data_IF_305255525567
#
_entry.id   IF_305255525567
#
_cell.length_a   1.000
_cell.length_b   1.000
_cell.length_c   1.000
_cell.angle_alpha   90.00
_cell.angle_beta   90.00
_cell.angle_gamma   90.00
#
_symmetry.space_group_name_H-M   'P 1'
#
loop_
_entity.id
_entity.type
_entity.pdbx_description
1 polymer ?
#
# COMPACT_ATOMS: atom_id res chain seq x y z
N UNK A 1 9.71 18.00 -7.97
CA UNK A 1 10.23 19.98 -8.24
C UNK A 1 10.29 19.65 -6.69
N UNK A 2 9.18 20.20 -5.71
CA UNK A 2 9.22 21.37 -4.43
C UNK A 2 10.13 20.82 -3.47
N UNK A 3 9.80 19.46 -3.13
CA UNK A 3 11.07 18.45 -2.35
C UNK A 3 12.17 18.58 -2.37
N UNK A 4 12.84 18.72 -3.79
CA UNK A 4 14.18 18.97 -4.37
C UNK A 4 14.85 20.19 -3.99
N UNK A 5 14.30 21.10 -3.73
CA UNK A 5 14.68 22.09 -2.65
C UNK A 5 15.40 22.07 -1.65
N UNK A 6 15.06 21.37 -0.95
CA UNK A 6 15.12 21.12 0.37
C UNK A 6 16.04 19.63 0.59
N UNK A 7 16.18 18.94 -0.47
CA UNK A 7 16.80 17.49 -0.37
C UNK A 7 17.12 17.40 -1.75
N UNK A 8 18.75 16.73 -1.84
CA UNK A 8 19.17 15.37 -3.12
C UNK A 8 18.18 14.31 -2.75
N UNK A 9 17.82 14.04 -3.88
CA UNK A 9 17.14 12.48 -3.56
C UNK A 9 17.76 11.73 -4.56
N UNK A 10 18.13 9.95 -4.01
CA UNK A 10 18.72 9.27 -4.92
C UNK A 10 17.67 8.68 -5.54
N UNK A 11 17.80 8.15 -6.74
CA UNK A 11 16.22 7.05 -8.03
C UNK A 11 16.36 6.29 -6.61
N UNK A 12 15.65 5.36 -7.08
CA UNK A 12 14.56 4.28 -5.99
C UNK A 12 13.58 2.99 -6.88
N UNK A 13 13.55 2.67 -7.11
CA UNK A 13 12.79 1.64 -7.49
C UNK A 13 12.78 0.57 -6.60
N UNK A 14 10.80 0.73 -6.15
CA UNK A 14 10.52 -0.54 -5.06
C UNK A 14 10.24 -1.88 -5.92
N UNK A 15 11.38 -2.64 -5.71
CA UNK A 15 11.08 -4.04 -6.55
C UNK A 15 10.09 -5.38 -5.21
N UNK A 16 8.92 -5.66 -5.01
CA UNK A 16 8.82 -6.63 -4.30
C UNK A 16 8.76 -7.81 -4.96
N UNK A 17 8.76 -8.55 -4.24
CA UNK A 17 9.60 -10.08 -4.24
C UNK A 17 8.37 -10.85 -3.34
N UNK A 18 7.84 -12.16 -3.64
CA UNK A 18 7.19 -13.17 -2.59
C UNK A 18 7.86 -14.79 -2.97
N UNK A 19 6.95 -15.35 -1.66
CA UNK A 19 7.69 -16.93 -1.75
C UNK A 19 6.28 -17.54 -1.83
N UNK A 20 5.97 -18.34 -3.04
CA UNK A 20 4.91 -18.98 -3.02
C UNK A 20 5.28 -20.13 -3.21
N UNK A 21 5.21 -21.63 -2.62
CA UNK A 21 5.41 -22.95 -2.71
C UNK A 21 6.90 -22.78 -3.04
N UNK A 22 7.68 -22.31 -2.31
CA UNK A 22 9.10 -22.40 -2.42
C UNK A 22 10.23 -21.63 -3.92
N UNK A 23 8.78 -21.33 -4.77
CA UNK A 23 9.54 -20.37 -5.84
C UNK A 23 9.10 -18.52 -5.71
N UNK A 24 10.28 -18.14 -5.80
CA UNK A 24 10.42 -16.86 -6.14
C UNK A 24 9.65 -15.76 -7.37
N UNK A 25 8.55 -14.91 -6.69
CA UNK A 25 7.92 -14.30 -8.09
C UNK A 25 7.49 -12.63 -7.70
N UNK A 26 7.55 -12.00 -8.91
CA UNK A 26 7.67 -10.83 -8.83
C UNK A 26 6.25 -10.37 -8.55
N UNK A 27 5.88 -8.93 -7.75
CA UNK A 27 5.26 -8.38 -7.19
C UNK A 27 5.11 -6.35 -7.68
N UNK A 28 4.06 -5.79 -8.15
CA UNK A 28 2.82 -6.75 -8.43
C UNK A 28 2.56 -7.58 -9.17
N UNK A 29 1.36 -8.33 -9.37
CA UNK A 29 1.52 -10.03 -10.16
C UNK A 29 1.17 -8.99 -11.77
N UNK A 30 2.11 -9.54 -12.44
CA UNK A 30 2.62 -9.01 -13.45
C UNK A 30 2.94 -10.04 -14.85
N UNK A 31 3.27 -9.84 -16.40
CA UNK A 31 3.21 -10.77 -17.00
C UNK A 31 4.08 -12.02 -17.27
N UNK A 32 5.23 -11.86 -16.12
CA UNK A 32 6.54 -12.43 -15.47
C UNK A 32 6.01 -13.33 -14.65
N UNK A 33 5.02 -12.67 -13.50
CA UNK A 33 4.81 -13.35 -12.91
C UNK A 33 3.19 -15.02 -13.31
N UNK A 34 2.39 -14.59 -13.99
CA UNK A 34 1.74 -14.70 -14.83
C UNK A 34 2.35 -16.25 -15.11
N UNK A 35 2.94 -15.69 -16.28
CA UNK A 35 3.60 -17.08 -16.86
C UNK A 35 4.41 -17.70 -15.99
N UNK A 36 5.29 -17.36 -15.55
CA UNK A 36 6.35 -18.10 -14.22
C UNK A 36 5.18 -19.29 -13.59
N UNK A 37 4.13 -18.62 -13.06
CA UNK A 37 3.12 -19.22 -12.11
C UNK A 37 2.44 -20.30 -12.84
N UNK A 38 1.90 -20.17 -14.29
CA UNK A 38 1.27 -21.09 -15.16
C UNK A 38 1.86 -21.85 -15.59
N UNK A 39 3.34 -21.78 -15.46
CA UNK A 39 3.65 -22.46 -16.67
C UNK A 39 3.95 -21.98 -17.92
N UNK A 40 3.59 -20.88 -18.41
CA UNK A 40 3.40 -20.57 -20.07
C UNK A 40 4.23 -19.36 -20.55
N UNK A 41 4.14 -18.78 -22.27
CA UNK A 41 4.69 -18.05 -22.42
C UNK A 41 3.93 -17.16 -23.38
N UNK A 42 2.99 -16.58 -22.51
CA UNK A 42 2.01 -15.99 -22.84
C UNK A 42 2.14 -14.13 -23.17
N UNK A 43 1.94 -14.16 -24.36
CA UNK A 43 2.11 -12.31 -25.22
C UNK A 43 0.99 -11.47 -23.87
N UNK A 44 1.38 -10.29 -23.71
CA UNK A 44 0.08 -9.60 -23.13
C UNK A 44 -1.26 -9.53 -23.32
N UNK A 45 -1.68 -9.85 -24.48
CA UNK A 45 -2.75 -10.03 -25.13
C UNK A 45 -3.44 -10.88 -24.35
N UNK A 46 -3.00 -12.35 -25.02
CA UNK A 46 -3.02 -13.57 -24.62
C UNK A 46 -2.92 -14.19 -23.09
N UNK A 47 -2.02 -13.44 -21.92
CA UNK A 47 -2.05 -13.52 -20.60
C UNK A 47 -3.49 -12.48 -20.02
N UNK A 48 -3.75 -11.51 -20.70
CA UNK A 48 -5.36 -10.83 -20.64
C UNK A 48 -6.65 -12.01 -20.57
N UNK A 49 -6.67 -12.25 -21.58
CA UNK A 49 -7.53 -13.17 -22.24
C UNK A 49 -7.63 -14.72 -21.39
N UNK A 50 -6.29 -15.15 -20.76
CA UNK A 50 -6.37 -16.55 -20.06
C UNK A 50 -6.64 -15.96 -18.72
N UNK A 51 -6.41 -14.64 -18.24
CA UNK A 51 -6.48 -14.22 -16.76
C UNK A 51 -8.31 -14.28 -16.58
N UNK A 52 -9.11 -13.79 -17.74
CA UNK A 52 -10.27 -13.41 -17.83
C UNK A 52 -11.02 -15.03 -17.98
N UNK A 53 -10.41 -15.58 -18.67
CA UNK A 53 -11.04 -16.95 -18.82
C UNK A 53 -10.82 -17.86 -17.58
N UNK A 54 -10.15 -17.32 -16.09
CA UNK A 54 -10.10 -18.21 -14.97
C UNK A 54 -10.90 -17.18 -14.04
N UNK A 55 -11.53 -16.03 -14.33
CA UNK A 55 -11.92 -15.21 -13.56
C UNK A 55 -13.66 -15.95 -12.80
N UNK A 56 -14.15 -15.85 -11.93
CA UNK A 56 -15.62 -15.82 -11.08
C UNK A 56 -16.64 -14.82 -12.07
N UNK A 57 -17.65 -15.53 -12.10
CA UNK A 57 -18.47 -14.35 -12.77
C UNK A 57 -19.40 -14.30 -11.14
N UNK A 58 -19.32 -13.03 -11.15
CA UNK A 58 -19.11 -12.45 -9.59
C UNK A 58 -20.03 -10.74 -9.72
N UNK A 59 -21.54 -10.87 -10.15
CA UNK A 59 -21.57 -9.41 -10.95
C UNK A 59 -21.31 -8.41 -10.12
N UNK A 60 -21.29 -8.43 -8.53
CA UNK A 60 -21.27 -7.75 -7.59
C UNK A 60 -21.08 -8.00 -6.27
N UNK A 61 -19.30 -8.55 -6.61
CA UNK A 61 -18.73 -8.47 -5.28
C UNK A 61 -18.45 -7.54 -4.34
N UNK A 62 -19.16 -7.87 -2.86
CA UNK A 62 -18.91 -7.33 -1.64
C UNK A 62 -18.16 -7.20 -0.64
N UNK A 63 -17.24 -8.70 -0.78
CA UNK A 63 -16.19 -8.93 -0.05
C UNK A 63 -14.82 -8.84 -1.01
N UNK A 64 -13.72 -8.77 0.06
CA UNK A 64 -12.43 -8.91 -1.08
C UNK A 64 -12.01 -10.26 -1.82
N UNK A 65 -12.56 -11.09 -0.89
CA UNK A 65 -12.49 -12.61 -1.55
C UNK A 65 -13.23 -12.77 -3.04
N UNK A 66 -14.47 -12.31 -2.79
CA UNK A 66 -15.38 -12.17 -4.40
C UNK A 66 -14.67 -10.71 -5.07
N UNK A 67 -14.05 -9.85 -4.96
CA UNK A 67 -13.42 -9.28 -6.09
C UNK A 67 -12.21 -9.63 -6.35
N UNK A 68 -11.42 -10.69 -5.55
CA UNK A 68 -10.43 -10.78 -6.05
C UNK A 68 -10.86 -12.15 -6.92
N UNK A 69 -11.82 -13.22 -6.51
CA UNK A 69 -12.14 -14.24 -7.87
C UNK A 69 -12.49 -13.34 -8.89
N UNK A 70 -13.75 -12.51 -8.99
CA UNK A 70 -13.65 -11.74 -10.01
C UNK A 70 -12.52 -10.80 -10.82
N UNK A 71 -12.03 -10.65 -10.14
CA UNK A 71 -10.78 -9.79 -10.57
C UNK A 71 -9.12 -10.80 -11.24
N UNK A 72 -8.79 -12.05 -10.32
CA UNK A 72 -7.46 -12.42 -11.24
C UNK A 72 -7.97 -14.20 -11.04
N UNK A 73 -9.15 -14.57 -10.55
CA UNK A 73 -9.37 -15.86 -10.57
C UNK A 73 -8.69 -16.88 -9.28
N UNK A 74 -9.24 -17.91 -8.84
CA UNK A 74 -9.06 -18.53 -7.96
C UNK A 74 -7.56 -19.03 -7.53
N UNK A 75 -6.93 -18.95 -8.55
CA UNK A 75 -5.57 -19.40 -8.46
C UNK A 75 -4.73 -18.75 -7.96
N UNK A 76 -4.41 -17.27 -9.03
CA UNK A 76 -3.70 -16.03 -8.46
C UNK A 76 -4.29 -15.53 -6.94
N UNK A 77 -5.44 -15.58 -6.47
CA UNK A 77 -6.13 -15.17 -5.42
C UNK A 77 -5.04 -16.16 -4.19
N UNK A 78 -5.61 -17.39 -4.51
CA UNK A 78 -4.96 -18.02 -3.35
C UNK A 78 -3.56 -18.38 -2.83
N UNK A 79 -2.50 -17.62 -4.68
CA UNK A 79 -1.07 -17.87 -4.39
C UNK A 79 -0.71 -16.49 -3.71
N UNK A 80 -1.45 -15.24 -4.10
CA UNK A 80 -0.74 -13.70 -4.33
C UNK A 80 -1.46 -13.05 -3.51
N UNK A 81 -3.05 -12.88 -2.63
CA UNK A 81 -3.79 -11.89 -2.24
C UNK A 81 -4.14 -12.94 -0.80
N UNK A 82 -4.90 -13.90 -0.92
CA UNK A 82 -5.12 -14.40 0.36
C UNK A 82 -4.33 -14.78 1.47
N UNK A 83 -3.06 -15.27 1.77
CA UNK A 83 -2.66 -14.71 2.97
C UNK A 83 -1.71 -13.42 3.16
N UNK A 84 -1.80 -13.14 2.61
CA UNK A 84 -0.92 -12.03 2.67
C UNK A 84 -1.73 -10.91 3.13
N UNK A 85 -3.45 -10.86 2.27
CA UNK A 85 -4.71 -9.97 3.17
C UNK A 85 -4.91 -10.64 4.58
N UNK A 86 -4.87 -11.53 4.68
CA UNK A 86 -5.10 -12.17 6.06
C UNK A 86 -4.13 -12.09 7.19
N UNK A 87 -2.63 -12.24 6.87
CA UNK A 87 -1.55 -11.65 7.54
C UNK A 87 -1.88 -9.77 7.84
N UNK A 88 -1.76 -9.45 6.55
CA UNK A 88 -2.15 -7.60 7.00
C UNK A 88 -3.31 -7.04 7.80
N UNK A 89 -4.47 -8.29 7.66
CA UNK A 89 -5.45 -7.77 8.36
C UNK A 89 -6.23 -8.63 9.37
N UNK A 90 -5.36 -9.64 9.77
CA UNK A 90 -5.62 -10.10 11.04
C UNK A 90 -7.06 -10.69 10.94
N UNK A 91 -7.50 -10.78 10.07
CA UNK A 91 -9.20 -11.65 9.71
C UNK A 91 -9.47 -12.32 8.22
N UNK A 92 -10.45 -13.08 8.06
CA UNK A 92 -10.78 -13.90 7.03
C UNK A 92 -11.04 -12.66 5.45
N UNK A 93 -10.37 -12.63 4.37
CA UNK A 93 -10.86 -11.66 3.14
C UNK A 93 -12.01 -11.90 2.80
N UNK A 94 -13.26 -13.03 3.33
CA UNK A 94 -14.56 -12.75 3.37
C UNK A 94 -14.79 -12.11 4.31
N UNK A 95 -14.50 -10.99 5.35
CA UNK A 95 -14.82 -10.33 6.29
C UNK A 95 -14.31 -8.94 5.56
N UNK A 96 -13.47 -8.63 4.83
CA UNK A 96 -13.06 -6.93 4.31
C UNK A 96 -14.09 -6.75 3.10
N UNK A 97 -14.39 -5.39 3.48
CA UNK A 97 -15.08 -4.86 1.95
C UNK A 97 -14.10 -5.10 0.42
N UNK A 98 -15.21 -5.09 -0.44
CA UNK A 98 -14.40 -5.42 -1.91
C UNK A 98 -13.86 -3.91 -2.55
N UNK A 99 -13.98 -3.17 -1.78
CA UNK A 99 -13.23 -1.70 -1.97
C UNK A 99 -11.41 -1.39 -1.65
N UNK A 100 -11.04 -2.67 -0.45
CA UNK A 100 -9.47 -2.41 -0.28
C UNK A 100 -8.74 -3.40 -1.66
N UNK A 101 -9.53 -4.42 -2.46
CA UNK A 101 -8.72 -4.78 -3.54
C UNK A 101 -8.43 -4.00 -4.86
N UNK A 102 -9.27 -3.15 -4.93
CA UNK A 102 -9.16 -1.86 -6.17
C UNK A 102 -8.21 -1.32 -5.89
N UNK A 103 -6.79 -1.32 -5.01
CA UNK A 103 -5.46 -0.37 -5.00
C UNK A 103 -4.27 -1.91 -5.35
N UNK A 104 -4.87 -2.99 -5.48
CA UNK A 104 -3.79 -3.83 -6.52
C UNK A 104 -3.58 -4.04 -7.43
N UNK A 105 -2.00 -3.69 -8.28
CA UNK A 105 -2.71 -3.83 -9.67
C UNK A 105 -2.29 -5.07 -9.80
N UNK A 106 -2.87 -5.62 -11.36
CA UNK A 106 -2.62 -6.65 -12.18
C UNK A 106 -1.90 -5.70 -13.60
N UNK A 107 -0.97 -6.41 -13.73
CA UNK A 107 -0.19 -5.90 -15.11
C UNK A 107 0.14 -7.00 -16.46
N UNK A 108 -0.29 -6.77 -17.35
CA UNK A 108 0.18 -7.44 -18.72
C UNK A 108 0.86 -7.05 -19.48
N UNK A 109 2.16 -6.21 -18.66
CA UNK A 109 3.78 -6.12 -19.25
C UNK A 109 4.55 -6.82 -17.78
N UNK A 110 5.98 -6.55 -18.72
CA UNK A 110 6.89 -7.26 -17.49
C UNK A 110 7.63 -5.89 -16.33
N UNK A 111 6.97 -4.73 -16.20
CA UNK A 111 6.93 -3.92 -15.35
C UNK A 111 6.83 -4.24 -13.80
N UNK A 112 7.53 -4.47 -13.23
CA UNK A 112 7.99 -4.96 -11.59
C UNK A 112 8.24 -4.00 -10.75
N UNK A 113 8.13 -2.63 -10.87
CA UNK A 113 8.42 -1.23 -10.00
C UNK A 113 7.19 -1.55 -9.09
N UNK A 114 6.56 -1.56 -8.16
CA UNK A 114 5.60 -1.34 -7.14
C UNK A 114 4.90 -0.20 -7.50
N UNK A 115 5.59 0.78 -6.89
CA UNK A 115 4.88 2.01 -8.20
C UNK A 115 5.14 2.45 -9.34
N UNK A 116 3.71 3.46 -9.49
CA UNK A 116 3.69 3.80 -10.77
C UNK A 116 3.85 4.79 -11.24
N UNK A 117 4.44 5.77 -10.25
CA UNK A 117 4.53 6.95 -10.25
C UNK A 117 5.79 7.42 -10.70
N UNK A 118 5.76 8.99 -11.28
CA UNK A 118 6.92 9.13 -12.52
C UNK A 118 8.38 9.36 -11.63
N UNK A 119 7.83 10.04 -10.73
CA UNK A 119 9.14 10.34 -9.48
C UNK A 119 9.45 9.33 -8.41
N UNK A 120 10.29 8.80 -8.55
CA UNK A 120 10.49 7.65 -7.27
C UNK A 120 12.24 8.18 -6.80
N UNK A 121 12.39 8.26 -5.67
CA UNK A 121 13.45 8.48 -4.61
C UNK A 121 13.36 8.64 -3.40
N UNK A 122 14.56 8.67 -2.85
CA UNK A 122 14.79 8.38 -1.41
C UNK A 122 15.45 9.48 -0.86
N UNK A 123 15.52 10.84 -0.35
CA UNK A 123 16.25 11.88 0.18
C UNK A 123 17.37 11.25 1.02
N UNK A 124 18.83 11.73 0.24
CA UNK A 124 20.15 11.17 0.13
C UNK A 124 20.65 11.20 2.07
N UNK A 125 19.61 11.71 3.05
CA UNK A 125 20.26 12.17 4.55
C UNK A 125 19.15 11.79 5.15
N UNK A 126 17.82 11.05 4.60
CA UNK A 126 17.01 10.66 5.34
C UNK A 126 15.60 11.72 5.14
N UNK A 127 14.53 11.21 5.79
CA UNK A 127 13.34 11.78 5.82
C UNK A 127 13.49 13.03 6.73
N UNK A 128 14.02 12.61 7.87
CA UNK A 128 13.74 13.89 9.22
C UNK A 128 14.63 14.68 8.91
N UNK A 129 15.87 14.81 8.00
CA UNK A 129 16.56 15.85 7.64
C UNK A 129 15.74 16.91 6.74
N UNK A 130 14.88 16.19 5.66
CA UNK A 130 14.34 17.08 4.63
C UNK A 130 13.53 17.70 5.47
N UNK A 131 12.33 17.55 6.44
CA UNK A 131 11.37 17.64 6.83
C UNK A 131 12.40 18.66 8.11
N UNK A 132 13.02 18.61 8.59
CA UNK A 132 13.48 19.48 9.58
C UNK A 132 14.11 20.77 8.52
N UNK A 133 14.45 20.39 7.30
CA UNK A 133 15.19 21.64 5.70
C UNK A 133 13.26 22.21 5.39
N UNK A 134 12.48 21.55 5.44
CA UNK A 134 10.84 22.30 5.11
C UNK A 134 10.48 22.98 6.14
N UNK A 135 10.62 22.88 7.47
CA UNK A 135 10.42 23.49 8.10
C UNK A 135 11.30 24.70 8.92
N UNK A 136 12.37 24.73 8.53
CA UNK A 136 13.62 25.62 8.94
C UNK A 136 13.28 26.85 7.77
N UNK A 137 11.52 28.12 8.63
CA UNK A 137 11.62 28.98 7.85
C UNK A 137 11.11 30.21 9.12
N UNK A 138 11.42 31.21 8.74
CA UNK A 138 11.22 32.28 10.06
C UNK A 138 9.49 32.42 10.42
N UNK A 139 8.61 32.16 9.68
CA UNK A 139 7.26 32.07 9.98
C UNK A 139 6.97 30.58 10.76
N UNK A 140 7.59 29.83 10.82
CA UNK A 140 7.38 28.37 10.83
C UNK A 140 7.94 28.21 12.55
N UNK A 141 6.85 27.72 13.49
CA UNK A 141 8.05 27.63 14.94
C UNK A 141 7.45 25.94 15.05
N UNK A 142 8.46 24.99 15.60
CA UNK A 142 8.01 23.89 15.64
C UNK A 142 8.40 23.21 17.22
N UNK A 143 7.10 22.65 17.93
CA UNK A 143 6.76 22.40 19.10
C UNK A 143 7.41 21.01 19.32
N UNK A 144 8.35 20.03 19.63
CA UNK A 144 8.49 18.90 19.91
C UNK A 144 8.04 18.54 21.06
N UNK A 145 7.14 17.06 20.80
CA UNK A 145 6.61 16.00 22.29
C UNK A 145 5.57 17.46 23.34
N UNK A 146 4.97 18.06 22.26
CA UNK A 146 3.61 18.84 22.62
C UNK A 146 2.56 18.47 21.77
N UNK A 147 2.05 17.78 22.70
CA UNK A 147 0.08 16.93 22.53
C UNK A 147 -0.47 18.55 21.69
N UNK A 148 -1.18 18.17 20.96
CA UNK A 148 -2.28 19.40 20.57
C UNK A 148 -3.59 19.33 21.51
N UNK A 149 -3.57 20.60 22.35
CA UNK A 149 -5.01 20.88 22.76
C UNK A 149 -5.84 21.09 22.19
N UNK A 150 -6.96 20.50 22.35
CA UNK A 150 -8.23 20.90 21.09
C UNK A 150 -8.67 22.40 21.94
N UNK A 151 -8.94 22.27 23.11
CA UNK A 151 -9.51 23.56 24.25
C UNK A 151 -8.88 24.75 23.43
N UNK A 152 -7.48 24.85 22.67
CA UNK A 152 -6.53 25.72 22.06
C UNK A 152 -7.02 25.94 20.36
N UNK A 153 -7.49 25.14 20.09
CA UNK A 153 -8.30 25.03 18.85
C UNK A 153 -8.40 26.82 18.00
N UNK A 154 -9.50 27.73 19.29
CA UNK A 154 -9.66 28.49 18.56
C UNK A 154 -9.06 30.17 18.54
N UNK A 155 -7.89 29.24 19.10
CA UNK A 155 -6.48 30.87 18.70
C UNK A 155 -5.87 30.44 18.06
N UNK A 156 -6.33 29.93 16.73
CA UNK A 156 -5.78 29.72 15.55
C UNK A 156 -7.02 30.10 14.27
N UNK A 157 -6.50 30.38 13.50
CA UNK A 157 -7.03 30.74 12.16
C UNK A 157 -7.57 29.64 11.37
N UNK A 158 -6.88 28.52 11.84
CA UNK A 158 -6.28 27.17 11.13
C UNK A 158 -6.36 26.09 11.51
N UNK A 159 -6.91 24.81 11.76
CA UNK A 159 -6.02 23.65 12.46
C UNK A 159 -5.77 22.72 11.05
N UNK A 160 -4.75 22.02 10.85
CA UNK A 160 -4.45 21.13 10.51
C UNK A 160 -4.61 19.58 11.11
N UNK A 161 -5.10 18.67 11.70
CA UNK A 161 -4.78 18.02 12.69
C UNK A 161 -4.95 16.72 12.01
N UNK A 162 -3.61 15.59 11.99
CA UNK A 162 -2.88 14.51 11.34
C UNK A 162 -2.99 13.34 12.57
N UNK A 163 -3.40 13.60 13.89
CA UNK A 163 -3.65 12.64 14.89
C UNK A 163 -4.70 12.06 14.42
N UNK A 164 -4.83 10.81 15.73
CA UNK A 164 -5.99 9.82 15.59
C UNK A 164 -7.27 10.52 15.30
N UNK A 165 -8.54 10.44 14.39
CA UNK A 165 -9.72 11.05 14.67
C UNK A 165 -10.04 11.18 15.64
N UNK A 166 -10.33 10.12 16.36
CA UNK A 166 -11.36 9.95 17.24
C UNK A 166 -10.84 10.15 18.54
N UNK A 167 -9.10 10.20 18.59
CA UNK A 167 -8.67 11.09 20.05
C UNK A 167 -8.78 12.27 19.52
N UNK A 168 -9.17 12.97 18.62
CA UNK A 168 -9.46 14.68 18.40
C UNK A 168 -10.76 14.72 19.14
N UNK A 169 -12.00 13.63 19.00
CA UNK A 169 -13.37 14.17 19.67
C UNK A 169 -13.12 13.05 21.03
N UNK A 170 -12.39 12.96 21.36
CA UNK A 170 -12.63 12.35 23.28
C UNK A 170 -12.65 11.25 23.25
N UNK A 171 -12.93 10.25 22.14
CA UNK A 171 -13.70 8.86 21.72
C UNK A 171 -15.27 9.02 22.17
N UNK A 172 -15.87 10.00 22.07
CA UNK A 172 -17.04 10.17 22.49
C UNK A 172 -17.95 9.28 21.51
N UNK A 173 -17.65 9.02 20.44
CA UNK A 173 -17.87 7.75 19.41
C UNK A 173 -17.50 6.48 19.62
N UNK A 174 -16.48 5.92 20.57
CA UNK A 174 -15.69 4.72 20.78
C UNK A 174 -14.89 5.29 19.99
N UNK A 175 -14.01 4.14 19.90
CA UNK A 175 -12.54 3.85 19.21
C UNK A 175 -12.40 3.27 17.93
N UNK A 176 -11.64 3.84 16.99
CA UNK A 176 -11.80 3.57 15.71
C UNK A 176 -10.93 2.41 15.61
N UNK A 177 -11.22 1.12 14.91
CA UNK A 177 -10.26 0.20 14.90
C UNK A 177 -9.19 0.42 14.07
N UNK A 178 -8.00 0.27 14.72
CA UNK A 178 -6.61 0.55 14.25
C UNK A 178 -5.36 -1.25 14.14
N UNK A 179 -4.44 -1.65 13.26
CA UNK A 179 -3.93 -2.60 13.33
C UNK A 179 -2.00 -1.81 13.44
N UNK A 180 -1.94 -2.82 14.71
CA UNK A 180 -0.80 -2.65 15.68
C UNK A 180 0.29 -3.75 14.02
N UNK A 181 1.60 -3.01 13.87
CA UNK A 181 2.22 -4.18 13.27
C UNK A 181 3.60 -3.95 14.58
N UNK A 182 4.20 -5.72 14.59
CA UNK A 182 5.10 -6.04 15.30
C UNK A 182 6.33 -5.83 14.65
N UNK A 183 7.49 -5.34 14.42
CA UNK A 183 8.70 -5.94 13.73
C UNK A 183 9.69 -6.84 14.50
N UNK A 184 9.73 -7.64 13.91
CA UNK A 184 11.41 -8.53 13.93
C UNK A 184 12.34 -8.41 13.53
N UNK A 185 13.53 -8.02 13.85
CA UNK A 185 14.40 -7.81 12.81
C UNK A 185 15.66 -9.34 13.02
N UNK A 186 15.77 -9.97 12.45
CA UNK A 186 16.66 -11.04 11.96
C UNK A 186 17.88 -10.50 11.15
N UNK A 187 19.03 -10.63 11.76
CA UNK A 187 20.49 -10.90 10.79
C UNK A 187 20.57 -12.49 9.96
N UNK A 188 20.67 -12.52 8.98
CA UNK A 188 21.15 -13.91 8.34
C UNK A 188 22.39 -13.64 7.62
#
# INVERSE_FOLDING_TARGET
DYVQRFARFIPYKNQVKTTVAGRVYSLPVNLHTINQFFGTALRPEEARDFVASQTSDIPDPQTFEEQALAFVGPDLYAAFFKGYTEKQWGTSPTNLPAAILKRLPLRFNYDDNYFSHRFQGMPEHGYTDLIARILDHPSITVHLDTRFDRSKAGEYDHVFYSGPLDGFFDYELGQLGYRTLDFERFTH
#
